data_IF_076703633454
#
_entry.id   IF_076703633454
#
_cell.length_a   1.000
_cell.length_b   1.000
_cell.length_c   1.000
_cell.angle_alpha   90.00
_cell.angle_beta   90.00
_cell.angle_gamma   90.00
#
_symmetry.space_group_name_H-M   'P 1'
#
loop_
_entity.id
_entity.type
_entity.pdbx_description
1 polymer ?
#
# COMPACT_ATOMS: atom_id res chain seq x y z
N UNK A 1 -28.54 -55.04 7.34
CA UNK A 1 -28.82 -54.24 6.64
C UNK A 1 -28.15 -53.23 6.01
N UNK A 2 -28.58 -52.99 4.52
CA UNK A 2 -27.44 -52.63 4.00
C UNK A 2 -27.62 -51.04 3.80
N UNK A 3 -26.88 -50.09 4.35
CA UNK A 3 -27.20 -48.95 3.67
C UNK A 3 -26.41 -48.33 2.53
N UNK A 4 -27.82 -48.01 1.49
CA UNK A 4 -27.09 -47.61 0.18
C UNK A 4 -26.45 -46.30 0.49
N UNK A 5 -25.37 -45.96 0.25
CA UNK A 5 -24.58 -44.33 -0.13
C UNK A 5 -25.12 -43.92 -1.26
N UNK A 6 -26.01 -42.65 -0.76
CA UNK A 6 -25.96 -41.55 -1.88
C UNK A 6 -24.87 -40.94 -2.24
N UNK A 7 -23.99 -41.29 -3.35
CA UNK A 7 -23.26 -40.61 -3.99
C UNK A 7 -24.29 -39.57 -4.94
N UNK A 8 -23.86 -38.17 -3.68
CA UNK A 8 -24.69 -36.99 -4.67
C UNK A 8 -23.06 -36.39 -5.72
N UNK A 9 -23.72 -36.21 -7.40
CA UNK A 9 -22.63 -35.55 -7.76
C UNK A 9 -22.74 -33.62 -8.26
N UNK A 10 -21.61 -33.47 -8.19
CA UNK A 10 -21.63 -32.47 -9.01
C UNK A 10 -22.31 -30.66 -8.51
N UNK A 11 -21.30 -29.77 -7.87
CA UNK A 11 -21.64 -28.25 -8.88
C UNK A 11 -21.46 -28.00 -7.24
N UNK A 12 -20.93 -26.96 -6.38
CA UNK A 12 -20.49 -25.20 -6.52
C UNK A 12 -19.76 -25.27 -5.69
N UNK A 13 -18.34 -25.33 -5.77
CA UNK A 13 -17.33 -24.16 -4.78
C UNK A 13 -17.13 -22.98 -4.90
N UNK A 14 -18.42 -22.41 -4.25
CA UNK A 14 -18.10 -21.09 -3.60
C UNK A 14 -16.96 -20.69 -3.05
N UNK A 15 -15.65 -20.70 -3.30
CA UNK A 15 -14.43 -20.06 -2.86
C UNK A 15 -14.98 -18.41 -2.56
N UNK A 16 -15.54 -18.15 -1.31
CA UNK A 16 -15.05 -16.67 -0.29
C UNK A 16 -13.91 -16.08 0.09
N UNK A 17 -13.37 -15.32 -0.95
CA UNK A 17 -11.84 -14.70 0.13
C UNK A 17 -12.94 -13.80 1.35
N UNK A 18 -12.73 -13.98 1.94
CA UNK A 18 -13.29 -12.73 3.21
C UNK A 18 -12.30 -11.54 3.26
N UNK A 19 -10.90 -12.61 3.42
CA UNK A 19 -9.47 -11.19 3.55
C UNK A 19 -8.60 -12.20 2.86
N UNK A 20 -8.26 -11.37 1.80
CA UNK A 20 -6.87 -10.86 1.20
C UNK A 20 -5.73 -10.14 1.63
N UNK A 21 -5.28 -10.82 2.40
CA UNK A 21 -3.57 -10.23 2.85
C UNK A 21 -2.61 -9.89 1.62
N UNK A 22 -3.41 -10.30 0.04
CA UNK A 22 -1.79 -9.97 -0.79
C UNK A 22 -1.70 -8.45 -0.36
N UNK A 23 -0.21 -8.59 -0.30
CA UNK A 23 0.00 -7.09 0.08
C UNK A 23 1.95 -6.75 -1.39
N UNK A 24 1.47 -6.57 -2.18
CA UNK A 24 2.47 -6.31 -2.97
C UNK A 24 3.73 -5.12 -2.84
N UNK A 25 5.00 -5.21 -2.69
CA UNK A 25 6.15 -3.84 -3.12
C UNK A 25 6.78 -3.92 -3.82
N UNK A 26 6.96 -2.94 -4.63
CA UNK A 26 7.95 -3.13 -6.37
C UNK A 26 8.44 -1.50 -5.71
N UNK A 27 9.82 -1.13 -6.18
CA UNK A 27 10.47 -0.24 -5.77
C UNK A 27 11.14 0.10 -7.28
N UNK A 28 10.97 1.44 -7.67
CA UNK A 28 11.99 1.66 -8.65
C UNK A 28 12.62 3.01 -8.50
N UNK A 29 14.07 3.13 -8.59
CA UNK A 29 14.71 4.46 -8.45
C UNK A 29 15.04 4.89 -9.30
N UNK A 30 15.42 6.33 -9.30
CA UNK A 30 15.86 7.32 -10.56
C UNK A 30 16.96 7.83 -9.32
N UNK A 31 17.95 8.20 -10.47
CA UNK A 31 19.35 8.81 -9.94
C UNK A 31 20.66 7.97 -9.01
N UNK A 32 21.01 8.57 -8.73
CA UNK A 32 22.35 7.95 -8.15
C UNK A 32 23.07 8.80 -7.01
N UNK A 33 23.51 8.21 -5.79
CA UNK A 33 24.52 8.86 -5.11
C UNK A 33 23.26 9.52 -4.07
N UNK A 34 23.62 11.11 -3.69
CA UNK A 34 22.43 11.83 -2.88
C UNK A 34 21.48 12.54 -3.63
N UNK A 35 21.26 12.03 -4.91
CA UNK A 35 20.08 12.40 -5.49
C UNK A 35 19.13 11.53 -6.45
N UNK A 36 19.45 10.35 -5.36
CA UNK A 36 18.60 9.00 -5.71
C UNK A 36 17.23 9.17 -5.04
N UNK A 37 16.05 9.15 -6.23
CA UNK A 37 14.72 9.28 -6.13
C UNK A 37 14.22 7.56 -5.89
N UNK A 38 13.14 7.99 -5.15
CA UNK A 38 12.52 5.99 -5.21
C UNK A 38 10.49 6.30 -5.01
N UNK A 39 10.17 5.40 -6.03
CA UNK A 39 8.93 5.50 -6.04
C UNK A 39 8.82 3.99 -5.88
N UNK A 40 7.77 3.73 -4.48
CA UNK A 40 7.38 2.79 -3.75
C UNK A 40 5.86 2.58 -4.09
N UNK A 41 5.32 1.79 -4.75
CA UNK A 41 4.15 0.99 -5.37
C UNK A 41 3.78 0.22 -5.12
N UNK A 42 2.87 0.41 -3.97
CA UNK A 42 2.14 -1.21 -3.33
C UNK A 42 0.65 -1.62 -3.90
N UNK A 43 0.49 -2.63 -3.93
CA UNK A 43 -0.66 -3.36 -4.43
C UNK A 43 -1.15 -4.50 -3.64
N UNK A 44 -2.63 -4.36 -3.40
CA UNK A 44 -3.49 -5.06 -2.85
C UNK A 44 -4.09 -4.19 -1.48
N UNK A 45 -4.00 -5.14 -0.62
CA UNK A 45 -4.50 -4.75 0.67
C UNK A 45 -4.30 -4.22 2.09
N UNK A 46 -4.39 -3.31 2.51
CA UNK A 46 -3.66 -2.63 3.46
C UNK A 46 -4.81 -2.80 5.08
N UNK A 47 -4.34 -3.59 5.81
CA UNK A 47 -4.98 -4.34 6.93
C UNK A 47 -4.53 -3.85 8.14
N UNK A 48 -5.29 -4.44 9.44
CA UNK A 48 -4.50 -4.23 10.60
C UNK A 48 -4.18 -5.32 10.87
N UNK A 49 -3.63 -6.60 10.07
CA UNK A 49 -2.46 -7.67 10.28
C UNK A 49 -1.83 -7.66 9.50
N UNK A 50 -1.68 -6.30 8.32
CA UNK A 50 -0.39 -6.29 8.13
C UNK A 50 0.17 -4.67 7.92
N UNK A 51 -0.67 -3.63 8.37
CA UNK A 51 -0.24 -2.12 8.34
C UNK A 51 1.06 -1.83 8.78
N UNK A 52 1.63 -2.82 10.38
CA UNK A 52 2.93 -2.90 10.41
C UNK A 52 4.23 -3.19 9.27
N UNK A 53 3.79 -4.37 8.92
CA UNK A 53 4.87 -4.86 7.57
C UNK A 53 4.35 -4.46 6.38
N UNK A 54 3.59 -3.21 6.16
CA UNK A 54 3.00 -2.35 5.27
C UNK A 54 4.67 -1.04 5.51
N UNK A 55 4.43 -0.84 6.76
CA UNK A 55 5.32 0.36 7.28
C UNK A 55 6.77 0.24 6.84
N UNK A 56 7.19 -0.98 7.39
CA UNK A 56 8.33 -1.64 7.42
C UNK A 56 8.91 -1.92 5.64
N UNK A 57 8.07 -2.55 5.11
CA UNK A 57 8.36 -2.92 3.75
C UNK A 57 8.36 -1.59 2.98
N UNK A 58 7.95 0.23 2.83
CA UNK A 58 7.79 0.76 2.36
C UNK A 58 9.23 1.55 2.56
N UNK A 59 9.09 1.46 4.03
CA UNK A 59 10.73 2.34 4.25
C UNK A 59 12.20 1.65 3.99
N UNK A 60 12.16 0.00 3.75
CA UNK A 60 13.53 -0.74 3.63
C UNK A 60 13.03 -0.90 1.62
N UNK A 61 12.23 -0.30 1.20
CA UNK A 61 11.87 -0.52 -0.47
C UNK A 61 12.95 0.86 -0.54
N UNK A 62 12.52 1.83 -0.07
CA UNK A 62 12.95 3.52 0.11
C UNK A 62 14.21 3.69 -0.01
N UNK A 63 15.18 2.89 0.83
CA UNK A 63 16.42 3.10 1.40
C UNK A 63 16.91 4.61 1.30
N UNK A 64 18.43 4.61 1.42
CA UNK A 64 18.86 6.35 1.09
C UNK A 64 18.48 6.84 0.24
N UNK A 65 17.12 7.10 0.14
CA UNK A 65 16.47 8.30 -1.19
C UNK A 65 16.69 9.34 -1.05
N UNK A 66 16.98 10.75 -1.30
CA UNK A 66 16.51 11.64 -1.05
C UNK A 66 14.86 12.36 -1.06
N UNK A 67 14.63 11.82 -1.84
CA UNK A 67 12.87 11.63 -2.48
C UNK A 67 12.55 10.47 -2.32
N UNK A 68 10.94 10.11 -1.92
CA UNK A 68 9.41 9.39 -1.88
C UNK A 68 8.71 9.45 -2.96
N UNK A 69 8.60 8.72 -3.40
CA UNK A 69 6.66 9.27 -3.77
C UNK A 69 6.44 7.49 -3.36
N UNK A 70 4.94 7.29 -2.28
CA UNK A 70 4.92 6.44 -2.39
C UNK A 70 2.96 5.78 -2.55
N UNK A 71 3.28 5.07 -3.64
CA UNK A 71 2.41 4.84 -4.83
C UNK A 71 1.50 3.81 -4.24
N UNK A 72 0.33 4.44 -3.92
CA UNK A 72 -1.01 3.33 -3.45
C UNK A 72 -2.16 3.15 -4.01
N UNK A 73 -2.04 3.46 -5.59
CA UNK A 73 -3.37 3.79 -6.94
C UNK A 73 -3.63 2.44 -6.54
N UNK A 74 -3.08 1.20 -6.62
CA UNK A 74 -3.83 -0.22 -6.59
C UNK A 74 -3.59 -0.82 -5.22
N UNK A 75 -4.14 0.34 -4.32
CA UNK A 75 -4.61 -0.11 -2.74
C UNK A 75 -5.82 -0.31 -3.42
N UNK A 76 -7.06 -0.97 -3.22
CA UNK A 76 -7.96 -1.14 -3.55
C UNK A 76 -9.01 -1.14 -2.18
N UNK A 77 -8.15 -1.31 -1.37
CA UNK A 77 -8.40 -1.40 0.29
C UNK A 77 -7.37 -0.68 1.30
N UNK A 78 -7.76 0.00 2.15
CA UNK A 78 -7.34 0.43 3.36
C UNK A 78 -8.01 0.81 4.50
N UNK A 79 -7.72 -0.11 5.79
CA UNK A 79 -7.98 -0.01 7.07
C UNK A 79 -7.22 1.33 7.76
N UNK A 80 -8.34 1.11 9.01
CA UNK A 80 -7.59 2.16 9.97
C UNK A 80 -5.98 2.46 10.17
N UNK A 81 -5.71 1.22 10.63
CA UNK A 81 -4.08 0.93 10.85
C UNK A 81 -3.17 1.72 10.24
N UNK A 82 -4.06 1.77 8.23
CA UNK A 82 -3.26 2.03 7.63
C UNK A 82 -2.44 3.55 7.78
N UNK A 83 -3.55 4.57 8.44
CA UNK A 83 -3.02 5.76 8.41
C UNK A 83 -1.95 5.96 9.46
N UNK A 84 -2.17 5.08 10.39
CA UNK A 84 -1.20 5.11 11.28
C UNK A 84 0.07 4.40 11.18
N UNK A 85 -0.02 3.63 10.09
CA UNK A 85 1.47 3.17 9.23
C UNK A 85 1.87 4.33 8.34
N UNK A 86 1.15 4.95 7.58
CA UNK A 86 1.35 6.20 7.30
C UNK A 86 2.56 7.39 8.53
N UNK A 87 1.79 7.57 8.92
CA UNK A 87 2.20 8.32 10.18
C UNK A 87 3.81 8.01 10.55
N UNK A 88 4.05 6.64 10.65
CA UNK A 88 5.20 5.82 11.28
C UNK A 88 6.46 6.00 9.94
N UNK A 89 5.59 6.36 8.86
CA UNK A 89 6.60 6.67 7.50
C UNK A 89 6.68 8.12 7.34
N UNK A 90 5.90 8.72 8.10
CA UNK A 90 6.09 10.24 7.95
C UNK A 90 6.99 10.52 9.42
N UNK A 91 6.92 10.10 10.31
CA UNK A 91 8.05 10.21 10.95
C UNK A 91 9.74 9.41 11.25
N UNK A 92 9.38 9.05 10.41
CA UNK A 92 10.93 8.15 9.68
C UNK A 92 10.99 9.25 8.89
N UNK A 93 10.41 9.26 7.48
CA UNK A 93 11.24 10.17 6.56
C UNK A 93 11.66 11.61 6.79
N UNK A 94 10.86 12.11 8.06
CA UNK A 94 10.99 13.64 8.35
C UNK A 94 12.57 13.34 9.09
N UNK A 95 12.41 12.33 9.87
CA UNK A 95 14.35 11.81 10.84
C UNK A 95 15.10 11.48 9.75
N UNK A 96 15.06 11.27 8.63
CA UNK A 96 16.47 11.09 7.60
C UNK A 96 16.33 13.04 6.69
N UNK A 97 15.51 13.35 6.99
CA UNK A 97 15.62 14.73 5.92
C UNK A 97 14.82 14.20 4.56
N UNK A 98 14.19 13.20 4.48
CA UNK A 98 13.71 12.83 3.04
C UNK A 98 12.48 13.34 2.84
N UNK A 99 12.26 14.09 1.61
CA UNK A 99 11.00 14.64 0.81
C UNK A 99 10.32 13.49 0.92
N UNK A 100 9.11 13.64 0.96
CA UNK A 100 7.94 12.48 0.27
C UNK A 100 6.96 12.61 0.53
N UNK A 101 5.55 12.16 -0.42
CA UNK A 101 4.31 11.76 -0.80
C UNK A 101 3.50 10.66 -1.29
N UNK A 102 2.19 10.41 -0.70
CA UNK A 102 1.57 9.91 -1.31
C UNK A 102 0.87 9.98 -2.11
N UNK A 103 0.76 8.97 -3.72
CA UNK A 103 -0.50 8.44 -4.54
C UNK A 103 -1.42 8.19 -4.05
N UNK A 104 -2.53 8.66 -3.48
CA UNK A 104 -3.80 7.48 -2.92
C UNK A 104 -4.69 6.79 -4.39
N UNK A 105 -5.36 5.59 -4.06
CA UNK A 105 -6.15 5.37 -4.73
C UNK A 105 -7.59 6.31 -4.15
N UNK A 106 -8.95 6.30 -4.61
CA UNK A 106 -10.01 6.84 -3.88
C UNK A 106 -10.28 6.08 -2.33
N UNK A 107 -9.94 4.54 -2.14
CA UNK A 107 -10.03 4.34 -0.75
C UNK A 107 -9.01 4.70 0.41
N UNK A 108 -7.80 4.95 -0.30
CA UNK A 108 -6.82 5.40 0.41
C UNK A 108 -7.17 6.89 0.63
N UNK A 109 -7.93 7.73 -0.01
CA UNK A 109 -8.29 9.16 0.33
C UNK A 109 -9.51 9.43 0.85
N UNK A 110 -10.26 8.18 0.89
CA UNK A 110 -11.25 8.46 2.08
C UNK A 110 -10.60 8.11 3.95
N UNK A 111 -9.56 7.32 3.63
CA UNK A 111 -9.16 7.30 4.64
C UNK A 111 -8.43 8.60 5.36
N UNK A 112 -7.74 8.73 4.94
CA UNK A 112 -6.52 10.33 4.81
C UNK A 112 -7.47 11.45 4.94
N UNK A 113 -8.99 11.36 4.57
CA UNK A 113 -9.62 12.78 4.72
C UNK A 113 -10.04 12.43 6.31
N UNK A 114 -10.23 10.88 6.90
CA UNK A 114 -10.96 10.39 8.17
C UNK A 114 -9.95 10.91 9.69
N UNK A 115 -8.77 10.16 9.11
CA UNK A 115 -7.62 10.00 9.93
C UNK A 115 -6.52 10.82 10.22
N UNK A 116 -6.23 11.81 9.22
CA UNK A 116 -5.14 12.88 8.80
C UNK A 116 -6.11 14.15 8.42
N UNK A 117 -6.85 14.77 9.02
CA UNK A 117 -7.72 16.22 8.97
C UNK A 117 -6.52 17.18 9.16
N UNK A 118 -5.41 17.22 9.55
CA UNK A 118 -4.46 18.14 10.05
C UNK A 118 -3.48 18.18 8.75
N UNK A 119 -3.79 16.99 7.29
CA UNK A 119 -2.82 17.21 6.23
C UNK A 119 -1.41 16.86 6.59
N UNK A 120 -1.15 16.14 7.80
CA UNK A 120 0.31 15.70 8.12
C UNK A 120 1.15 14.33 7.35
N UNK A 121 0.02 13.64 6.35
CA UNK A 121 0.76 12.92 5.29
C UNK A 121 0.71 14.14 4.19
N UNK A 122 1.64 13.83 3.21
CA UNK A 122 1.68 15.01 2.25
C UNK A 122 1.25 14.26 0.98
N UNK A 123 0.53 14.65 0.27
CA UNK A 123 -0.50 14.11 -0.46
C UNK A 123 -0.27 14.79 -2.38
N UNK A 124 0.15 13.79 -2.82
CA UNK A 124 0.58 14.35 -4.61
C UNK A 124 -1.09 13.92 -5.40
N UNK A 125 -1.47 14.50 -5.99
CA UNK A 125 -3.00 14.58 -7.41
C UNK A 125 -1.80 13.81 -8.48
N UNK A 126 -2.11 12.11 -8.82
CA UNK A 126 -2.24 11.88 -10.15
C UNK A 126 -1.35 12.63 -11.59
N UNK A 127 -2.11 13.85 -11.73
CA UNK A 127 -1.85 14.37 -12.98
C UNK A 127 -0.39 15.14 -13.31
N UNK A 128 0.41 14.70 -12.01
CA UNK A 128 1.70 15.37 -11.68
C UNK A 128 2.65 14.43 -11.99
N UNK A 129 2.31 13.23 -12.39
CA UNK A 129 3.58 12.20 -12.99
C UNK A 129 3.35 11.99 -14.11
N UNK A 130 3.46 13.19 -14.89
CA UNK A 130 3.99 12.12 -16.46
C UNK A 130 5.18 11.86 -16.90
N UNK A 131 5.06 10.48 -16.60
CA UNK A 131 6.48 9.64 -16.93
C UNK A 131 6.67 8.39 -16.54
N UNK A 132 5.30 8.29 -15.61
CA UNK A 132 5.44 6.55 -15.13
C UNK A 132 4.77 5.89 -16.00
N UNK A 133 5.26 4.80 -16.60
CA UNK A 133 5.09 3.92 -17.72
C UNK A 133 4.61 2.47 -16.65
N UNK A 134 3.41 2.33 -16.64
CA UNK A 134 2.75 0.74 -16.09
C UNK A 134 3.71 -0.34 -16.20
N UNK A 135 4.18 -0.92 -15.49
CA UNK A 135 4.75 -2.63 -15.66
C UNK A 135 4.29 -3.21 -16.44
#
# INVERSE_FOLDING_TARGET
MTVTSIRSRSADSRSFCVASTSLTVACRTRGRGRDKEATVAVAGEVDAANAKHFAHAVREAAGASRAVVVDLTDVPFMAFDGASALYAISAHFSREDVAWCVVGSPAVARVLQLCDPEGLIPQAVVPMLRGVEPA
#
